data_IF_900955830396
#
_entry.id   IF_900955830396
#
_cell.length_a   1.000
_cell.length_b   1.000
_cell.length_c   1.000
_cell.angle_alpha   90.00
_cell.angle_beta   90.00
_cell.angle_gamma   90.00
#
_symmetry.space_group_name_H-M   'P 1'
#
loop_
_entity.id
_entity.type
_entity.pdbx_description
1 polymer ?
#
# COMPACT_ATOMS: atom_id res chain seq x y z
N UNK A 1 19.47 -0.08 -6.55
CA UNK A 1 17.88 -0.44 -6.41
C UNK A 1 17.47 -0.83 -5.65
N UNK A 2 16.71 0.04 -4.62
CA UNK A 2 16.09 -0.09 -3.45
C UNK A 2 14.99 -1.29 -3.20
N UNK A 3 15.05 -1.81 -2.11
CA UNK A 3 13.60 -2.96 -1.53
C UNK A 3 12.37 -1.57 -2.24
N UNK A 4 11.39 -2.08 -2.88
CA UNK A 4 9.84 -1.42 -2.66
C UNK A 4 8.92 -2.46 -2.10
N UNK A 5 7.79 -1.66 -1.49
CA UNK A 5 6.57 -1.82 -0.31
C UNK A 5 5.67 -1.40 -1.12
N UNK A 6 4.80 -2.34 -1.37
CA UNK A 6 3.20 -2.03 -1.48
C UNK A 6 2.33 -2.44 -0.29
N UNK A 7 1.75 -1.66 0.62
CA UNK A 7 0.63 -1.62 1.73
C UNK A 7 -0.66 -1.12 1.36
N UNK A 8 -1.53 -1.35 1.60
CA UNK A 8 -2.95 -1.16 1.35
C UNK A 8 -3.41 0.16 2.65
N UNK A 9 -3.91 0.96 3.06
CA UNK A 9 -4.16 1.68 4.30
C UNK A 9 -4.96 3.33 3.29
N UNK A 10 -5.66 3.81 4.51
CA UNK A 10 -6.23 5.30 4.43
C UNK A 10 -4.98 5.89 4.07
N UNK A 11 -5.15 7.29 3.33
CA UNK A 11 -3.63 8.13 3.14
C UNK A 11 -3.56 8.72 4.32
N UNK A 12 -4.23 9.07 5.16
CA UNK A 12 -3.72 9.42 7.04
C UNK A 12 -2.98 8.39 7.20
N UNK A 13 -3.33 7.62 7.25
CA UNK A 13 -2.40 5.69 7.82
C UNK A 13 -1.30 5.62 7.48
N UNK A 14 -1.25 5.67 6.38
CA UNK A 14 -0.02 5.80 5.28
C UNK A 14 1.19 6.94 5.48
N UNK A 15 0.39 8.09 5.55
CA UNK A 15 1.23 9.39 5.74
C UNK A 15 2.14 9.13 7.11
N UNK A 16 0.76 9.13 8.13
CA UNK A 16 1.49 9.09 10.01
C UNK A 16 2.48 7.62 9.96
N UNK A 17 2.40 6.87 9.31
CA UNK A 17 3.49 5.32 9.11
C UNK A 17 4.79 5.77 8.14
N UNK A 18 4.48 6.42 7.56
CA UNK A 18 5.80 7.36 6.74
C UNK A 18 6.36 8.12 7.39
N UNK A 19 5.56 8.68 8.20
CA UNK A 19 6.71 9.98 9.49
C UNK A 19 7.29 8.71 10.28
N UNK A 20 6.09 8.27 10.80
CA UNK A 20 6.97 7.35 11.99
C UNK A 20 8.26 6.78 11.57
N UNK A 21 8.45 5.98 10.49
CA UNK A 21 9.66 5.48 9.91
C UNK A 21 10.92 6.48 10.20
N UNK A 22 10.69 7.96 9.99
CA UNK A 22 11.89 8.21 9.95
C UNK A 22 12.68 8.28 11.57
N UNK A 23 11.81 7.64 12.25
CA UNK A 23 12.86 8.35 13.98
C UNK A 23 12.42 6.91 14.21
N UNK A 24 12.03 5.63 13.72
CA UNK A 24 12.25 3.84 13.77
C UNK A 24 12.41 3.57 12.60
N UNK A 25 13.80 3.62 11.95
CA UNK A 25 14.20 3.26 10.61
C UNK A 25 14.61 1.63 10.56
N UNK A 26 14.01 1.04 11.57
CA UNK A 26 14.70 -0.20 11.64
C UNK A 26 13.38 -0.56 12.25
N UNK A 27 12.44 -0.45 12.27
CA UNK A 27 11.09 -1.10 12.17
C UNK A 27 10.14 -2.20 11.22
N UNK A 28 9.75 -3.51 11.67
CA UNK A 28 9.28 -4.20 10.89
C UNK A 28 7.97 -3.76 10.34
N UNK A 29 8.68 -4.43 8.39
CA UNK A 29 7.17 -3.83 7.81
C UNK A 29 6.46 -5.14 7.31
N UNK A 30 5.95 -6.38 8.54
CA UNK A 30 5.13 -7.20 7.96
C UNK A 30 3.81 -7.46 8.77
N UNK A 31 2.79 -7.20 7.38
CA UNK A 31 1.77 -7.19 7.40
C UNK A 31 0.57 -7.73 6.90
N UNK A 32 -0.69 -8.47 6.87
CA UNK A 32 -1.51 -9.16 5.51
C UNK A 32 -1.53 -8.17 4.53
N UNK A 33 -1.59 -6.92 4.44
CA UNK A 33 -1.95 -6.09 3.66
C UNK A 33 -0.83 -5.12 2.76
N UNK A 34 0.38 -5.88 2.81
CA UNK A 34 1.51 -5.02 2.45
C UNK A 34 2.94 -6.54 2.17
N UNK A 35 3.36 -6.05 1.36
CA UNK A 35 4.29 -6.87 0.71
C UNK A 35 5.57 -6.49 0.50
N UNK A 36 6.47 -6.49 0.62
CA UNK A 36 8.09 -5.87 0.05
C UNK A 36 9.03 -6.91 -0.06
N UNK A 37 9.43 -5.92 -1.51
CA UNK A 37 10.16 -7.03 -2.72
C UNK A 37 11.56 -6.39 -3.07
N UNK A 38 12.65 -7.36 -2.81
CA UNK A 38 13.78 -6.92 -3.73
C UNK A 38 13.02 -6.75 -5.36
N UNK A 39 14.51 -6.02 -5.69
CA UNK A 39 14.87 -6.08 -6.95
C UNK A 39 14.85 -7.24 -8.11
N UNK A 40 13.57 -7.17 -8.87
CA UNK A 40 13.68 -8.54 -9.85
C UNK A 40 12.40 -9.49 -9.28
N UNK A 41 12.31 -9.46 -8.12
CA UNK A 41 11.35 -9.86 -7.96
C UNK A 41 9.58 -9.59 -7.77
N UNK A 42 8.72 -11.01 -7.80
CA UNK A 42 7.39 -10.54 -8.13
C UNK A 42 6.42 -11.41 -7.22
N UNK A 43 5.35 -10.83 -6.55
CA UNK A 43 4.82 -11.05 -5.50
C UNK A 43 3.07 -10.77 -5.73
N UNK A 44 1.92 -11.13 -4.82
CA UNK A 44 0.82 -10.92 -5.18
C UNK A 44 0.47 -10.55 -3.72
N UNK A 45 -0.54 -9.65 -3.75
CA UNK A 45 -1.42 -9.93 -2.35
C UNK A 45 -3.28 -9.67 -2.86
N UNK A 46 -3.93 -11.18 -2.51
CA UNK A 46 -5.50 -11.12 -2.42
C UNK A 46 -6.16 -10.27 -1.60
N UNK A 47 -6.99 -9.44 -2.28
CA UNK A 47 -7.99 -8.39 -0.91
C UNK A 47 -9.37 -8.44 -1.30
N UNK A 48 -9.60 -8.58 -0.44
CA UNK A 48 -11.71 -8.58 -0.64
C UNK A 48 -11.91 -7.25 -0.19
N UNK A 49 -12.55 -6.45 -0.88
CA UNK A 49 -13.29 -5.37 -0.43
C UNK A 49 -14.69 -5.55 0.12
N UNK A 50 -15.29 -5.18 1.44
CA UNK A 50 -16.82 -5.32 1.78
C UNK A 50 -17.49 -4.26 1.00
N UNK A 51 -16.88 -3.05 1.33
CA UNK A 51 -17.33 -2.20 0.65
C UNK A 51 -16.83 -1.18 -0.39
N UNK A 52 -17.74 -0.28 -1.06
CA UNK A 52 -17.35 0.56 -2.35
C UNK A 52 -16.78 1.80 -1.58
N UNK A 53 -15.92 2.50 -2.09
CA UNK A 53 -14.92 3.77 -1.33
C UNK A 53 -13.53 3.76 -1.82
N UNK A 54 -12.80 4.63 -1.69
CA UNK A 54 -11.40 4.96 -1.78
C UNK A 54 -10.74 4.37 -1.21
N UNK A 55 -9.34 3.07 -1.11
CA UNK A 55 -8.60 2.85 -0.33
C UNK A 55 -7.33 2.95 -1.04
N UNK A 56 -6.06 3.76 0.00
CA UNK A 56 -4.96 4.23 -0.73
C UNK A 56 -4.19 3.24 -0.77
N UNK A 57 -2.79 3.27 -1.40
CA UNK A 57 -1.63 2.64 -1.14
C UNK A 57 -0.18 3.16 -1.36
N UNK A 58 1.20 2.71 -1.08
CA UNK A 58 2.01 3.30 -0.98
C UNK A 58 3.25 2.54 -0.37
N UNK A 59 4.36 2.71 -0.73
CA UNK A 59 5.80 2.54 -0.57
C UNK A 59 6.61 3.33 0.70
N UNK A 60 6.29 2.77 1.99
CA UNK A 60 6.25 3.73 3.49
C UNK A 60 8.26 3.26 3.48
N UNK A 61 8.85 2.53 3.02
CA UNK A 61 10.44 2.88 2.64
C UNK A 61 11.00 3.98 2.09
N UNK A 62 10.50 4.83 2.72
CA UNK A 62 11.50 5.97 2.24
C UNK A 62 10.68 6.42 0.99
N UNK A 63 10.26 6.15 -0.14
CA UNK A 63 9.64 6.43 -1.51
C UNK A 63 8.03 7.24 -1.11
N UNK A 64 7.41 7.04 -0.40
CA UNK A 64 6.29 7.35 -0.32
C UNK A 64 5.94 8.96 -0.39
N UNK A 65 6.79 10.05 0.28
CA UNK A 65 7.11 11.52 0.21
C UNK A 65 7.44 12.10 -1.38
N UNK A 66 8.31 11.29 -2.17
CA UNK A 66 9.15 11.07 -3.42
C UNK A 66 8.17 10.43 -4.38
N UNK A 67 6.18 9.72 -4.29
CA UNK A 67 5.63 9.84 -4.91
C UNK A 67 5.36 8.35 -5.50
N UNK A 68 5.98 6.92 -5.00
CA UNK A 68 5.24 5.91 -4.82
C UNK A 68 3.73 5.67 -4.04
N UNK A 69 2.52 6.65 -4.14
CA UNK A 69 1.68 5.86 -3.57
C UNK A 69 0.25 6.15 -4.53
N UNK A 70 -0.97 5.98 -4.43
CA UNK A 70 -1.97 6.04 -5.47
C UNK A 70 -2.77 5.50 -4.52
N UNK A 71 -4.33 4.97 -5.49
CA UNK A 71 -5.66 5.04 -4.90
C UNK A 71 -6.08 3.91 -5.63
N UNK A 72 -6.79 2.86 -5.05
CA UNK A 72 -7.91 2.00 -5.69
C UNK A 72 -9.48 2.50 -5.34
N UNK A 73 -10.00 3.04 -6.59
CA UNK A 73 -11.56 3.20 -6.19
C UNK A 73 -12.51 1.81 -6.22
N UNK A 74 -12.77 1.61 -5.33
CA UNK A 74 -13.84 0.38 -5.09
C UNK A 74 -14.78 0.84 -5.35
N UNK A 75 -15.43 0.45 -6.52
CA UNK A 75 -16.93 0.41 -7.04
C UNK A 75 -17.49 -0.41 -6.99
N UNK A 76 -18.80 -0.48 -6.29
CA UNK A 76 -19.78 -1.80 -6.63
C UNK A 76 -20.13 -2.17 -7.94
N UNK A 77 -19.68 -3.31 -8.14
CA UNK A 77 -20.55 -3.61 -9.95
C UNK A 77 -22.09 -3.55 -9.96
N UNK A 78 -21.90 -2.41 -10.98
CA UNK A 78 -23.01 -2.11 -11.35
C UNK A 78 -23.56 -3.54 -11.97
N UNK A 79 -25.24 -3.98 -11.83
CA UNK A 79 -25.84 -4.83 -12.62
C UNK A 79 -25.57 -4.72 -14.35
N UNK A 80 -24.56 -4.97 -15.01
CA UNK A 80 -24.30 -4.74 -16.20
C UNK A 80 -22.71 -5.19 -16.70
N UNK A 81 -22.11 -6.28 -16.42
CA UNK A 81 -21.91 -7.04 -17.66
C UNK A 81 -22.35 -8.19 -17.91
N UNK A 82 -22.13 -8.29 -19.02
CA UNK A 82 -23.18 -9.81 -19.64
C UNK A 82 -22.10 -11.20 -19.09
#
# INVERSE_FOLDING_TARGET
MSKHEFILGSAADLAAHAEAMKSQPEMEHTELNMLTLAPGDRGEIVWQFTRGGQVDFGCLLGHFNAGMKGAVVVRRAGRGIP
#
